data_IF_814749581536
#
_entry.id   IF_814749581536
#
_cell.length_a   1.000
_cell.length_b   1.000
_cell.length_c   1.000
_cell.angle_alpha   90.00
_cell.angle_beta   90.00
_cell.angle_gamma   90.00
#
_symmetry.space_group_name_H-M   'P 1'
#
loop_
_entity.id
_entity.type
_entity.pdbx_description
1 polymer ?
#
# COMPACT_ATOMS: atom_id res chain seq x y z
N UNK A 1 7.13 -22.85 48.69
CA UNK A 1 8.22 -23.01 47.31
C UNK A 1 8.23 -23.99 46.39
N UNK A 2 7.99 -25.01 46.47
CA UNK A 2 7.88 -26.20 45.93
C UNK A 2 6.63 -26.35 45.06
N UNK A 3 5.14 -26.23 45.97
CA UNK A 3 3.67 -26.22 45.41
C UNK A 3 3.81 -24.31 44.19
N UNK A 4 4.62 -23.60 44.42
CA UNK A 4 4.32 -22.28 43.41
C UNK A 4 4.95 -22.68 42.48
N UNK A 5 6.29 -23.59 42.34
CA UNK A 5 6.76 -23.71 41.12
C UNK A 5 5.87 -24.93 40.09
N UNK A 6 5.37 -25.42 41.03
CA UNK A 6 4.35 -26.59 40.27
C UNK A 6 2.96 -25.94 39.44
N UNK A 7 2.39 -25.38 40.29
CA UNK A 7 1.14 -24.03 39.92
C UNK A 7 2.11 -23.49 38.86
N UNK A 8 3.14 -22.67 38.70
CA UNK A 8 3.50 -21.74 37.81
C UNK A 8 3.94 -23.23 36.23
N UNK A 9 4.34 -23.77 36.32
CA UNK A 9 4.82 -24.87 35.36
C UNK A 9 2.76 -25.26 34.47
N UNK A 10 2.31 -26.10 35.60
CA UNK A 10 0.64 -26.28 35.03
C UNK A 10 0.65 -24.88 34.22
N UNK A 11 0.45 -23.58 35.20
CA UNK A 11 -0.07 -22.34 34.09
C UNK A 11 0.06 -22.47 32.73
N UNK A 12 1.55 -22.70 32.89
CA UNK A 12 2.29 -22.16 31.42
C UNK A 12 2.34 -23.55 30.64
N UNK A 13 2.08 -24.99 30.91
CA UNK A 13 1.63 -25.96 29.92
C UNK A 13 0.18 -25.51 29.74
N UNK A 14 -1.22 -24.87 30.45
CA UNK A 14 -2.35 -24.97 30.15
C UNK A 14 -2.35 -24.13 28.77
N UNK A 15 -0.99 -22.90 29.03
CA UNK A 15 -1.49 -21.42 27.69
C UNK A 15 -0.92 -22.42 26.89
N UNK A 16 0.31 -22.44 26.56
CA UNK A 16 1.20 -23.02 25.87
C UNK A 16 0.87 -24.21 25.08
N UNK A 17 0.06 -25.13 25.44
CA UNK A 17 -0.74 -26.29 24.48
C UNK A 17 -1.50 -25.76 23.88
N UNK A 18 -2.39 -25.01 24.30
CA UNK A 18 -3.49 -24.54 23.43
C UNK A 18 -2.92 -23.42 22.29
N UNK A 19 -2.15 -22.69 22.40
CA UNK A 19 -1.40 -21.78 21.57
C UNK A 19 -0.74 -22.47 20.27
N UNK A 20 0.02 -23.71 20.80
CA UNK A 20 0.80 -24.39 20.08
C UNK A 20 -0.46 -25.21 19.09
N UNK A 21 -1.48 -25.62 19.65
CA UNK A 21 -2.89 -26.26 18.74
C UNK A 21 -3.04 -24.78 17.90
N UNK A 22 -3.51 -24.09 18.30
CA UNK A 22 -4.14 -23.10 17.74
C UNK A 22 -3.06 -22.28 16.07
N UNK A 23 -1.73 -22.74 16.71
CA UNK A 23 -0.95 -21.91 15.60
C UNK A 23 -0.77 -23.50 14.07
N UNK A 24 -1.23 -24.68 15.35
CA UNK A 24 -0.87 -25.43 13.98
C UNK A 24 -2.24 -25.96 13.38
N UNK A 25 -3.62 -25.60 14.02
CA UNK A 25 -4.61 -25.90 13.28
C UNK A 25 -4.96 -24.45 12.46
N UNK A 26 -4.10 -23.14 12.26
CA UNK A 26 -4.20 -21.89 11.26
C UNK A 26 -3.72 -22.64 10.20
N UNK A 27 -3.46 -23.50 9.90
CA UNK A 27 -2.78 -24.38 7.82
C UNK A 27 -1.67 -22.80 8.00
N UNK A 28 -0.64 -21.99 8.22
CA UNK A 28 0.03 -21.64 7.97
C UNK A 28 1.07 -22.07 7.15
N UNK A 29 2.34 -21.57 6.51
CA UNK A 29 3.10 -21.85 5.95
C UNK A 29 3.99 -22.74 7.06
N UNK A 30 4.58 -24.10 7.18
CA UNK A 30 5.23 -24.62 7.73
C UNK A 30 6.18 -24.05 8.71
N UNK A 31 7.12 -23.52 8.10
CA UNK A 31 8.00 -21.98 8.37
C UNK A 31 7.49 -21.47 9.48
N UNK A 32 6.76 -20.50 9.47
CA UNK A 32 6.15 -19.69 10.54
C UNK A 32 5.49 -20.21 11.16
N UNK A 33 4.64 -21.74 11.67
CA UNK A 33 4.45 -22.43 12.17
C UNK A 33 5.54 -23.29 13.53
N UNK A 34 6.01 -23.54 12.63
CA UNK A 34 7.79 -24.17 13.51
C UNK A 34 8.27 -23.15 14.06
N UNK A 35 8.54 -22.28 13.54
CA UNK A 35 9.06 -20.94 14.35
C UNK A 35 7.75 -20.11 15.61
N UNK A 36 6.94 -20.22 15.51
CA UNK A 36 6.37 -19.89 16.91
C UNK A 36 6.26 -21.17 17.61
N UNK A 37 6.53 -22.33 17.21
CA UNK A 37 6.23 -23.84 18.28
C UNK A 37 7.88 -23.24 19.00
N UNK A 38 8.62 -23.07 18.16
CA UNK A 38 10.02 -22.86 18.44
C UNK A 38 10.26 -21.74 19.51
N UNK A 39 9.67 -20.18 19.64
CA UNK A 39 9.29 -19.55 19.95
C UNK A 39 8.43 -19.64 21.54
N UNK A 40 7.26 -20.60 21.37
CA UNK A 40 6.98 -21.22 22.64
C UNK A 40 8.00 -22.27 23.34
N UNK A 41 8.50 -22.97 22.82
CA UNK A 41 9.84 -23.98 23.69
C UNK A 41 11.24 -23.01 23.94
N UNK A 42 11.92 -22.38 23.44
CA UNK A 42 12.81 -21.48 24.23
C UNK A 42 12.38 -20.10 24.85
N UNK A 43 11.44 -19.89 24.81
CA UNK A 43 11.01 -18.47 24.87
C UNK A 43 10.11 -18.39 26.23
N UNK A 44 9.92 -19.17 27.31
CA UNK A 44 8.46 -19.14 28.03
C UNK A 44 8.13 -17.77 28.54
N UNK A 45 6.35 -17.82 28.65
CA UNK A 45 5.48 -16.73 28.96
C UNK A 45 5.82 -15.76 28.01
N UNK A 46 7.26 -14.84 27.54
CA UNK A 46 7.45 -13.68 27.14
C UNK A 46 7.24 -14.41 25.66
N UNK A 47 7.30 -15.55 25.09
CA UNK A 47 6.89 -16.15 23.70
C UNK A 47 5.41 -16.08 23.62
N UNK A 48 4.81 -16.41 24.18
CA UNK A 48 3.09 -16.47 24.71
C UNK A 48 2.59 -14.87 24.55
N UNK A 49 3.11 -13.89 25.00
CA UNK A 49 2.90 -12.43 24.64
C UNK A 49 3.82 -12.22 23.60
N UNK A 50 4.41 -12.28 23.16
CA UNK A 50 4.73 -12.19 21.61
C UNK A 50 3.60 -12.75 20.44
N UNK A 51 3.22 -14.29 20.50
CA UNK A 51 2.29 -14.60 19.70
C UNK A 51 0.87 -13.44 19.96
N UNK A 52 0.58 -13.55 21.07
CA UNK A 52 -0.56 -12.48 20.98
C UNK A 52 -0.52 -11.27 20.27
N UNK A 53 0.77 -10.72 20.19
CA UNK A 53 0.94 -9.16 19.31
C UNK A 53 1.46 -9.64 17.41
N UNK A 54 2.56 -10.37 17.82
CA UNK A 54 2.41 -10.81 16.20
C UNK A 54 2.26 -12.17 15.48
N UNK A 55 1.64 -12.83 16.43
CA UNK A 55 1.36 -14.07 15.74
C UNK A 55 0.30 -14.45 15.74
N UNK A 56 -0.63 -13.90 15.69
CA UNK A 56 -2.36 -14.42 15.15
C UNK A 56 -2.38 -13.94 13.42
N UNK A 57 -3.22 -14.82 12.94
CA UNK A 57 -3.75 -14.90 11.66
C UNK A 57 -5.17 -14.01 11.75
N UNK A 58 -4.87 -12.65 11.56
CA UNK A 58 -6.52 -12.14 11.55
C UNK A 58 -7.13 -12.58 10.27
N UNK A 59 -6.30 -13.04 8.58
CA UNK A 59 -6.92 -13.26 7.36
C UNK A 59 -7.78 -13.77 7.61
N UNK A 60 -8.62 -14.87 8.58
CA UNK A 60 -9.90 -15.47 8.75
C UNK A 60 -10.98 -14.44 8.94
N UNK A 61 -10.61 -13.76 9.79
CA UNK A 61 -11.82 -12.65 9.89
C UNK A 61 -12.13 -12.13 9.24
N UNK A 62 -14.15 -12.22 9.35
CA UNK A 62 -14.63 -11.58 8.27
C UNK A 62 -15.59 -10.36 8.86
N UNK A 63 -14.27 -9.18 8.69
CA UNK A 63 -14.92 -8.47 8.96
C UNK A 63 -16.05 -7.05 8.70
N UNK A 64 -16.40 -7.50 7.55
CA UNK A 64 -17.34 -7.08 6.28
C UNK A 64 -18.41 -8.30 6.30
N UNK A 65 -19.54 -8.18 5.92
CA UNK A 65 -20.48 -9.41 5.43
C UNK A 65 -20.01 -9.16 4.16
N UNK A 66 -20.92 -10.13 3.10
CA UNK A 66 -21.06 -10.46 1.75
C UNK A 66 -21.98 -9.42 1.25
N UNK A 67 -23.17 -9.62 1.98
CA UNK A 67 -24.63 -8.34 1.81
C UNK A 67 -23.91 -7.27 1.97
N UNK A 68 -23.16 -6.67 2.79
CA UNK A 68 -22.66 -5.28 3.26
C UNK A 68 -21.82 -4.73 1.55
N UNK A 69 -20.39 -5.98 1.35
CA UNK A 69 -20.00 -6.03 0.39
C UNK A 69 -20.46 -5.72 -0.93
N UNK A 70 -21.55 -6.57 -1.45
CA UNK A 70 -22.04 -6.39 -2.27
C UNK A 70 -22.90 -4.99 -2.83
N UNK A 71 -23.21 -4.12 -1.36
CA UNK A 71 -24.32 -3.26 -1.71
C UNK A 71 -23.42 -2.04 -2.26
N UNK A 72 -22.36 -2.15 -1.12
CA UNK A 72 -20.87 -1.39 -1.60
C UNK A 72 -20.16 -1.25 -3.00
N UNK A 73 -20.21 -2.47 -4.20
CA UNK A 73 -19.65 -2.98 -4.52
C UNK A 73 -20.55 -2.66 -5.80
N UNK A 74 -22.55 -2.94 -5.60
CA UNK A 74 -23.61 -2.64 -6.58
C UNK A 74 -23.27 -1.45 -7.74
N UNK A 75 -23.15 -0.12 -7.04
CA UNK A 75 -22.99 1.10 -7.51
C UNK A 75 -21.85 1.33 -9.10
N UNK A 76 -20.24 0.80 -8.47
CA UNK A 76 -19.70 0.43 -9.00
C UNK A 76 -19.63 -0.55 -10.50
N UNK A 77 -19.99 -1.49 -10.45
CA UNK A 77 -20.60 -2.52 -10.89
C UNK A 77 -22.08 -1.96 -11.88
N UNK A 78 -23.18 -1.23 -11.57
CA UNK A 78 -23.94 -0.65 -12.63
C UNK A 78 -23.07 -0.04 -13.24
N UNK A 79 -22.43 1.02 -13.28
CA UNK A 79 -21.27 2.20 -13.96
C UNK A 79 -20.28 1.21 -14.53
N UNK A 80 -19.88 -0.32 -14.29
CA UNK A 80 -19.39 -1.07 -14.76
C UNK A 80 -19.95 -1.61 -16.56
N UNK A 81 -21.07 -2.28 -15.78
CA UNK A 81 -21.92 -2.69 -17.03
C UNK A 81 -22.38 -1.79 -17.69
N UNK A 82 -22.83 -0.12 -17.92
CA UNK A 82 -23.07 0.89 -18.88
C UNK A 82 -21.82 1.34 -19.21
N UNK A 83 -20.88 1.10 -19.26
CA UNK A 83 -19.47 1.28 -20.38
C UNK A 83 -19.86 0.20 -21.83
N UNK A 84 -20.47 1.37 -22.68
CA UNK A 84 -20.65 1.02 -24.18
C UNK A 84 -18.89 0.82 -24.56
N UNK A 85 -19.03 0.17 -25.68
CA UNK A 85 -17.74 -0.81 -26.16
C UNK A 85 -16.68 -0.72 -25.46
N UNK A 86 -17.01 -1.25 -24.48
CA UNK A 86 -15.63 -1.61 -23.78
C UNK A 86 -14.85 -3.02 -24.50
N UNK A 87 -13.36 -2.68 -24.97
CA UNK A 87 -12.65 -3.39 -25.16
C UNK A 87 -11.60 -3.85 -23.88
N UNK A 88 -11.19 -5.01 -24.04
CA UNK A 88 -9.98 -5.48 -23.04
C UNK A 88 -9.27 -6.22 -23.48
N UNK A 89 -7.43 -5.71 -23.55
CA UNK A 89 -6.63 -5.85 -24.15
C UNK A 89 -6.40 -7.48 -23.77
N UNK A 90 -6.25 -8.93 -25.03
CA UNK A 90 -6.25 -9.87 -25.11
C UNK A 90 -4.44 -10.03 -24.21
N UNK A 91 -3.54 -9.61 -24.33
CA UNK A 91 -2.06 -9.27 -23.62
C UNK A 91 -2.50 -9.38 -22.18
N UNK A 92 -3.55 -8.26 -21.71
CA UNK A 92 -3.19 -8.17 -20.00
C UNK A 92 -5.22 -8.73 -19.81
N UNK A 93 -5.88 -9.83 -20.04
CA UNK A 93 -6.86 -10.00 -19.62
C UNK A 93 -6.89 -10.99 -18.66
N UNK A 94 -5.85 -11.83 -18.86
CA UNK A 94 -6.00 -13.18 -17.42
C UNK A 94 -5.21 -11.97 -16.44
N UNK A 95 -5.07 -11.38 -16.38
CA UNK A 95 -4.72 -10.52 -15.29
C UNK A 95 -5.68 -9.59 -14.53
N UNK A 96 -6.66 -8.96 -15.91
CA UNK A 96 -7.42 -8.38 -15.37
C UNK A 96 -8.75 -9.04 -14.78
N UNK A 97 -9.03 -10.01 -15.06
CA UNK A 97 -9.60 -10.97 -14.62
C UNK A 97 -9.39 -11.64 -13.33
N UNK A 98 -8.06 -11.68 -13.20
CA UNK A 98 -7.46 -12.51 -11.63
C UNK A 98 -7.89 -11.18 -10.53
N UNK A 99 -7.58 -10.27 -11.35
CA UNK A 99 -8.41 -9.06 -9.83
C UNK A 99 -9.65 -8.94 -9.89
N UNK A 100 -10.73 -9.22 -10.55
CA UNK A 100 -11.90 -9.07 -10.86
C UNK A 100 -12.67 -10.10 -9.87
N UNK A 101 -11.75 -11.39 -10.45
CA UNK A 101 -12.75 -12.14 -9.47
C UNK A 101 -11.99 -12.33 -8.10
N UNK A 102 -10.91 -11.43 -7.45
CA UNK A 102 -10.38 -11.72 -6.56
C UNK A 102 -11.21 -10.06 -5.42
N UNK A 103 -11.58 -9.20 -5.42
CA UNK A 103 -12.23 -8.24 -5.23
C UNK A 103 -12.96 -7.32 -5.44
N UNK A 104 -13.49 -7.80 -7.13
CA UNK A 104 -13.68 -6.89 -7.94
C UNK A 104 -13.64 -5.94 -7.87
N UNK A 105 -12.13 -6.14 -8.14
CA UNK A 105 -11.73 -4.82 -8.89
C UNK A 105 -12.09 -4.41 -10.48
N UNK A 106 -12.95 -3.79 -10.96
CA UNK A 106 -13.38 -3.62 -12.43
C UNK A 106 -12.55 -2.78 -12.96
N UNK A 107 -12.45 -3.60 -14.77
CA UNK A 107 -11.34 -2.03 -15.46
C UNK A 107 -12.52 -1.23 -15.82
N UNK A 108 -12.34 0.12 -15.92
CA UNK A 108 -13.03 1.30 -16.37
C UNK A 108 -12.08 1.75 -17.36
N UNK A 109 -12.90 1.78 -18.58
CA UNK A 109 -12.17 3.12 -19.70
C UNK A 109 -12.93 4.86 -19.63
N UNK A 110 -12.16 5.33 -20.54
CA UNK A 110 -12.38 6.57 -20.48
C UNK A 110 -11.94 7.70 -19.45
N UNK A 111 -10.53 7.77 -19.22
CA UNK A 111 -9.98 8.43 -18.16
C UNK A 111 -8.96 9.57 -18.40
N UNK A 112 -8.40 10.27 -18.16
CA UNK A 112 -7.49 10.75 -18.15
C UNK A 112 -6.80 11.08 -16.67
N UNK A 113 -5.62 10.99 -16.92
CA UNK A 113 -4.33 10.89 -15.70
C UNK A 113 -3.38 11.90 -16.25
N UNK A 114 -3.53 12.68 -14.42
CA UNK A 114 -1.97 13.43 -14.70
C UNK A 114 -1.35 12.92 -13.63
N UNK A 115 0.39 12.89 -14.03
CA UNK A 115 1.62 11.94 -12.85
C UNK A 115 1.84 13.43 -12.57
N UNK A 116 1.96 13.26 -10.93
CA UNK A 116 3.01 14.60 -9.95
C UNK A 116 3.96 13.57 -9.66
N UNK A 117 5.06 14.09 -9.82
CA UNK A 117 6.65 13.71 -9.40
C UNK A 117 7.20 14.29 -8.55
N UNK A 118 6.19 15.47 -8.11
CA UNK A 118 6.64 16.14 -6.85
C UNK A 118 5.47 16.52 -5.71
N UNK A 119 5.87 16.59 -4.75
CA UNK A 119 4.85 17.60 -4.00
C UNK A 119 4.51 18.63 -3.87
N UNK A 120 5.38 19.16 -4.49
CA UNK A 120 4.30 21.10 -5.03
C UNK A 120 3.64 20.91 -5.64
N UNK A 121 3.49 20.23 -6.95
CA UNK A 121 2.46 20.36 -8.03
C UNK A 121 1.63 19.54 -7.64
N UNK A 122 1.25 18.49 -6.93
CA UNK A 122 0.57 17.60 -6.35
C UNK A 122 -0.31 18.42 -5.50
N UNK A 123 0.26 18.93 -4.67
CA UNK A 123 -0.40 19.51 -3.48
C UNK A 123 -1.06 20.91 -3.86
N UNK A 124 -0.68 21.78 -4.74
CA UNK A 124 -0.91 23.06 -5.43
C UNK A 124 -2.79 22.44 -6.08
N UNK A 125 -2.31 21.30 -6.76
CA UNK A 125 -3.33 20.16 -7.62
C UNK A 125 -4.75 20.57 -6.83
N UNK A 126 -4.17 19.50 -5.29
CA UNK A 126 -5.36 19.01 -4.40
C UNK A 126 -5.85 20.59 -3.92
N UNK A 127 -5.74 21.20 -3.51
CA UNK A 127 -6.23 22.32 -3.15
C UNK A 127 -7.06 22.73 -3.62
N UNK A 128 -6.31 22.84 -5.22
CA UNK A 128 -6.99 23.79 -6.40
C UNK A 128 -8.61 23.23 -6.34
N UNK A 129 -8.60 21.35 -6.53
CA UNK A 129 -9.54 20.55 -6.44
C UNK A 129 -10.67 20.42 -5.23
N UNK A 130 -10.10 20.69 -3.57
CA UNK A 130 -10.79 20.45 -2.50
C UNK A 130 -11.56 22.22 -2.76
N UNK A 131 -10.57 23.30 -3.09
CA UNK A 131 -11.44 24.80 -3.49
C UNK A 131 -12.69 24.16 -4.55
N UNK A 132 -12.46 23.92 -5.40
CA UNK A 132 -13.41 23.35 -6.36
C UNK A 132 -15.11 22.70 -6.08
N UNK A 133 -14.75 21.80 -4.78
CA UNK A 133 -15.95 20.66 -4.17
C UNK A 133 -17.17 21.84 -4.35
N UNK A 134 -18.32 20.16 -4.62
CA UNK A 134 -19.85 21.20 -4.70
C UNK A 134 -20.82 20.40 -3.72
N UNK A 135 -20.13 18.92 -3.86
CA UNK A 135 -21.10 18.28 -2.93
C UNK A 135 -20.08 17.08 -1.76
N UNK A 136 -19.30 17.01 -1.80
CA UNK A 136 -18.35 15.25 -1.22
C UNK A 136 -16.76 15.87 -1.59
N UNK A 137 -16.09 15.52 -0.29
CA UNK A 137 -14.91 15.50 -0.57
C UNK A 137 -14.93 13.96 0.26
N UNK A 138 -13.97 12.53 0.27
CA UNK A 138 -13.63 11.43 0.79
C UNK A 138 -12.15 11.65 1.02
N UNK A 139 -11.83 11.55 1.89
CA UNK A 139 -9.90 11.66 1.95
C UNK A 139 -10.00 10.54 2.56
N UNK A 140 -8.69 9.53 2.59
CA UNK A 140 -8.33 8.63 3.11
C UNK A 140 -6.53 8.50 3.31
N UNK A 141 -5.89 8.69 3.87
CA UNK A 141 -4.42 8.83 4.07
C UNK A 141 -3.72 8.36 5.06
N UNK A 142 -2.54 7.68 5.15
CA UNK A 142 -2.11 7.01 6.49
C UNK A 142 -1.34 8.03 7.06
N UNK A 143 -0.24 8.79 7.13
CA UNK A 143 0.01 10.13 7.20
C UNK A 143 -0.54 11.58 7.22
N UNK A 144 -1.31 12.07 8.18
CA UNK A 144 -1.69 13.35 8.26
C UNK A 144 -1.27 14.46 9.35
N UNK A 145 -0.11 15.07 8.85
CA UNK A 145 0.67 15.71 10.10
C UNK A 145 0.40 16.91 10.10
N UNK A 146 0.13 17.48 11.37
CA UNK A 146 -0.08 18.85 11.78
C UNK A 146 1.24 19.68 11.47
N UNK A 147 1.96 19.82 10.25
CA UNK A 147 2.83 20.88 10.28
C UNK A 147 2.02 22.24 9.16
N UNK A 148 2.84 22.84 8.94
CA UNK A 148 2.49 24.66 7.45
C UNK A 148 1.29 23.52 6.75
N UNK A 149 1.85 22.37 5.85
CA UNK A 149 1.13 21.78 4.33
C UNK A 149 -0.06 21.28 5.42
N UNK A 150 0.27 20.36 6.46
CA UNK A 150 -1.00 19.62 6.82
C UNK A 150 -2.35 20.57 7.44
N UNK A 151 -1.89 22.01 8.36
CA UNK A 151 -2.73 22.99 8.55
C UNK A 151 -3.25 23.84 7.53
N UNK A 152 -2.35 23.78 6.49
CA UNK A 152 -2.86 24.21 4.63
C UNK A 152 -4.59 23.66 4.35
N UNK A 153 -4.68 22.55 4.49
CA UNK A 153 -4.92 21.30 3.87
C UNK A 153 -6.38 21.47 4.53
N UNK A 154 -6.27 21.10 6.24
CA UNK A 154 -7.27 21.07 7.13
C UNK A 154 -8.29 22.44 7.05
N UNK A 155 -7.56 23.18 7.23
CA UNK A 155 -8.60 24.94 7.02
C UNK A 155 -8.79 25.22 5.46
N UNK A 156 -8.51 24.42 4.58
CA UNK A 156 -9.10 24.36 2.81
C UNK A 156 -10.48 23.23 3.11
N UNK A 157 -9.79 22.37 4.10
CA UNK A 157 -11.17 21.07 4.13
C UNK A 157 -12.61 21.70 5.33
N UNK A 158 -11.95 22.12 6.22
CA UNK A 158 -12.96 23.10 7.25
C UNK A 158 -13.79 24.36 6.46
N UNK A 159 -13.09 25.00 5.46
CA UNK A 159 -14.18 26.17 4.70
C UNK A 159 -14.73 25.77 3.44
N UNK A 160 -14.50 24.48 3.32
CA UNK A 160 -15.77 23.27 2.16
C UNK A 160 -16.86 22.72 3.38
N UNK A 161 -16.22 22.36 4.22
CA UNK A 161 -17.71 22.12 5.77
C UNK A 161 -18.50 22.79 6.08
N UNK A 162 -18.16 24.04 6.08
CA UNK A 162 -18.45 25.52 6.14
C UNK A 162 -19.70 26.18 5.34
N UNK A 163 -18.99 25.94 3.98
CA UNK A 163 -19.81 25.64 3.01
C UNK A 163 -21.06 24.99 2.40
N UNK A 164 -21.08 23.99 3.46
CA UNK A 164 -21.74 23.12 3.11
C UNK A 164 -21.45 21.70 2.40
N UNK A 165 -20.59 21.41 2.31
CA UNK A 165 -19.97 20.09 1.38
C UNK A 165 -19.66 19.33 2.37
N UNK A 166 -20.15 17.90 2.03
CA UNK A 166 -20.00 16.90 3.17
C UNK A 166 -18.46 16.36 2.94
N UNK A 167 -17.89 16.34 4.33
CA UNK A 167 -16.35 15.75 4.18
C UNK A 167 -16.41 14.93 5.07
N UNK A 168 -15.81 13.68 4.35
CA UNK A 168 -15.11 12.06 5.61
C UNK A 168 -13.96 12.29 4.92
N UNK A 169 -13.17 11.84 6.30
CA UNK A 169 -11.95 11.39 6.50
C UNK A 169 -11.71 10.70 7.49
N UNK A 170 -10.83 9.38 6.41
CA UNK A 170 -9.58 8.21 7.90
C UNK A 170 -8.39 8.99 7.27
N UNK A 171 -8.21 8.78 8.93
CA UNK A 171 -6.11 8.43 8.71
C UNK A 171 -6.33 7.45 9.48
N UNK A 172 -4.82 6.87 9.62
CA UNK A 172 -4.72 5.81 10.11
C UNK A 172 -3.88 6.50 11.86
N UNK A 173 -4.04 5.77 12.75
CA UNK A 173 -4.09 5.87 14.00
C UNK A 173 -2.95 5.57 14.60
N UNK A 174 -1.79 4.46 13.95
CA UNK A 174 -0.40 4.91 14.21
C UNK A 174 0.30 5.46 13.29
N UNK A 175 0.21 5.67 12.21
CA UNK A 175 1.05 6.40 11.18
C UNK A 175 1.00 7.84 11.87
N UNK A 176 -0.37 8.39 12.88
CA UNK A 176 -1.05 9.93 13.16
C UNK A 176 -0.58 9.56 14.41
N UNK A 177 -0.17 8.89 15.27
CA UNK A 177 0.37 8.93 16.43
C UNK A 177 1.11 10.23 17.32
N UNK A 178 1.94 10.70 16.38
CA UNK A 178 2.68 11.79 16.98
C UNK A 178 1.77 13.00 16.58
N UNK A 179 0.98 13.32 16.14
CA UNK A 179 -0.36 14.39 15.94
C UNK A 179 -1.13 14.40 16.76
N UNK A 180 -0.96 15.81 17.78
CA UNK A 180 -2.28 16.04 18.53
C UNK A 180 -3.82 15.40 18.26
N UNK A 181 -4.64 15.17 18.94
CA UNK A 181 -5.83 15.40 19.16
C UNK A 181 -6.01 16.45 18.93
N UNK A 182 -6.04 17.55 19.17
CA UNK A 182 -6.46 18.89 19.10
C UNK A 182 -6.67 19.10 17.14
N UNK A 183 -5.62 18.51 16.51
CA UNK A 183 -5.64 19.25 15.34
C UNK A 183 -7.12 18.57 14.66
N UNK A 184 -7.21 17.33 14.77
CA UNK A 184 -8.46 16.51 14.17
C UNK A 184 -9.66 16.93 15.46
N UNK A 185 -9.86 17.61 16.35
CA UNK A 185 -10.70 17.83 16.66
C UNK A 185 -11.32 19.32 16.74
N UNK A 186 -10.36 20.09 16.36
CA UNK A 186 -10.73 21.08 15.08
C UNK A 186 -11.24 20.91 13.70
N UNK A 187 -10.91 20.13 13.35
CA UNK A 187 -11.71 19.88 12.15
C UNK A 187 -13.06 19.26 12.32
N UNK A 188 -13.62 18.45 13.18
CA UNK A 188 -14.78 17.69 13.87
C UNK A 188 -15.45 18.92 14.35
N UNK A 189 -15.35 19.85 14.66
CA UNK A 189 -15.95 21.00 15.44
C UNK A 189 -16.64 22.05 14.07
N UNK A 190 -16.27 21.79 13.09
CA UNK A 190 -16.40 22.36 11.59
C UNK A 190 -17.53 21.43 11.01
N UNK A 191 -17.84 20.26 11.57
CA UNK A 191 -18.87 19.94 10.73
C UNK A 191 -17.94 18.43 10.01
N UNK A 192 -16.73 18.45 9.50
CA UNK A 192 -15.64 17.15 8.93
C UNK A 192 -16.31 15.21 10.26
N UNK A 193 -16.81 14.85 8.86
CA UNK A 193 -16.62 13.63 9.81
C UNK A 193 -15.17 12.98 9.31
N UNK A 194 -15.11 12.48 10.77
CA UNK A 194 -13.70 12.08 10.46
C UNK A 194 -13.31 10.84 11.66
N UNK A 195 -12.61 10.29 11.16
CA UNK A 195 -12.83 8.72 12.34
C UNK A 195 -11.02 7.80 11.63
N UNK A 196 -10.45 7.37 13.00
CA UNK A 196 -9.08 6.84 13.27
C UNK A 196 -9.65 5.34 12.63
N UNK A 197 -8.56 4.87 11.68
CA UNK A 197 -8.72 3.39 11.01
C UNK A 197 -7.40 2.61 12.09
N UNK A 198 -8.67 1.33 12.79
CA UNK A 198 -7.95 0.54 13.71
C UNK A 198 -7.38 1.02 14.71
N UNK A 199 -7.80 1.82 15.54
CA UNK A 199 -7.59 2.86 16.73
C UNK A 199 -6.85 1.72 17.75
N UNK A 200 -5.41 2.39 18.24
CA UNK A 200 -4.64 1.50 19.57
C UNK A 200 -4.12 2.52 20.51
N UNK A 201 -4.82 2.38 21.35
CA UNK A 201 -4.90 2.70 23.08
C UNK A 201 -4.06 2.32 23.74
N UNK A 202 -3.64 1.40 23.52
CA UNK A 202 -2.76 0.37 24.59
C UNK A 202 -1.94 -0.60 23.37
N UNK A 203 -0.31 0.02 22.74
CA UNK A 203 0.28 -1.03 21.94
C UNK A 203 0.72 -2.19 22.23
N UNK A 204 1.02 -2.06 23.75
CA UNK A 204 1.75 -3.26 24.42
C UNK A 204 0.56 -4.17 24.95
N UNK A 205 -0.81 -4.06 24.25
CA UNK A 205 -1.87 -5.17 24.68
C UNK A 205 -2.71 -5.74 23.05
N UNK A 206 -2.20 -5.24 21.76
CA UNK A 206 -2.94 -5.25 20.96
C UNK A 206 -2.12 -5.93 19.43
N UNK A 207 -2.77 -7.03 18.71
CA UNK A 207 -2.32 -7.03 17.39
C UNK A 207 -2.46 -6.36 16.39
N UNK A 208 -3.67 -5.36 16.95
CA UNK A 208 -3.82 -4.26 15.71
C UNK A 208 -2.41 -3.12 15.16
N UNK A 209 -1.68 -2.84 15.85
CA UNK A 209 -0.42 -2.65 15.58
C UNK A 209 -0.35 -2.95 14.24
N UNK A 210 -0.31 -4.26 13.85
CA UNK A 210 0.37 -4.47 12.81
C UNK A 210 -0.11 -4.85 11.37
N UNK A 211 -1.61 -3.99 11.23
CA UNK A 211 -2.14 -3.79 10.14
C UNK A 211 -2.44 -2.58 10.23
N UNK A 212 -2.61 -1.65 9.47
CA UNK A 212 -2.49 -0.43 9.31
C UNK A 212 -3.31 0.20 7.66
N UNK A 213 -3.63 1.26 7.68
CA UNK A 213 -4.32 1.39 6.73
C UNK A 213 -3.15 2.54 5.81
N UNK A 214 -2.85 1.94 4.82
CA UNK A 214 -1.39 2.61 4.17
C UNK A 214 -2.08 3.07 2.67
N UNK A 215 -3.27 3.10 2.25
CA UNK A 215 -3.51 3.97 1.34
C UNK A 215 -3.44 5.73 1.35
N UNK A 216 -3.43 6.46 -0.08
CA UNK A 216 -3.45 7.52 0.53
C UNK A 216 -5.02 8.13 -1.00
N UNK A 217 -5.81 8.12 -0.50
CA UNK A 217 -7.35 8.27 -1.62
C UNK A 217 -7.56 9.75 -1.22
N UNK A 218 -7.81 10.07 -2.33
CA UNK A 218 -9.11 11.57 -2.03
C UNK A 218 -9.99 10.93 -3.86
N UNK A 219 -11.60 11.60 -2.65
CA UNK A 219 -12.27 11.64 -3.99
C UNK A 219 -13.02 12.90 -4.24
N UNK A 220 -13.18 14.24 -4.64
CA UNK A 220 -14.11 14.96 -4.97
C UNK A 220 -15.09 14.93 -5.87
N UNK A 221 -16.33 15.13 -5.56
CA UNK A 221 -17.56 14.89 -6.00
C UNK A 221 -17.56 14.06 -6.94
N UNK A 222 -17.43 12.60 -6.58
CA UNK A 222 -17.24 11.36 -7.53
C UNK A 222 -16.56 11.69 -9.10
N UNK A 223 -15.82 12.98 -9.24
CA UNK A 223 -15.78 13.04 -10.49
C UNK A 223 -13.96 13.26 -10.62
N UNK A 224 -13.46 13.83 -9.52
CA UNK A 224 -11.83 13.65 -9.24
C UNK A 224 -11.47 12.81 -8.67
N UNK A 225 -10.38 11.73 -9.01
CA UNK A 225 -9.70 10.60 -7.81
C UNK A 225 -8.20 11.14 -7.72
N UNK A 226 -7.95 11.24 -6.48
CA UNK A 226 -6.58 11.00 -6.19
C UNK A 226 -5.95 9.50 -5.36
N UNK A 227 -4.89 9.09 -5.92
CA UNK A 227 -4.39 7.69 -5.95
C UNK A 227 -2.71 7.75 -5.74
N UNK A 228 -1.74 7.35 -4.79
CA UNK A 228 -0.09 7.42 -5.14
C UNK A 228 0.14 7.49 -3.85
N UNK A 229 1.54 7.49 -3.58
CA UNK A 229 2.49 7.31 -2.72
C UNK A 229 2.51 8.75 -1.48
N UNK A 230 2.29 9.77 -1.86
CA UNK A 230 2.78 10.98 -1.12
C UNK A 230 1.72 11.28 0.06
N UNK A 231 2.09 11.06 1.45
CA UNK A 231 1.18 11.14 2.48
C UNK A 231 0.83 12.96 2.48
N UNK A 232 -0.05 13.07 3.70
CA UNK A 232 -0.20 14.93 3.80
C UNK A 232 0.92 15.39 4.75
N UNK A 233 1.90 15.78 4.17
CA UNK A 233 3.36 16.07 5.08
C UNK A 233 3.86 17.02 4.41
N UNK A 234 4.94 18.10 4.51
CA UNK A 234 5.52 19.62 4.17
C UNK A 234 6.49 18.55 4.10
N UNK A 235 6.97 17.66 4.31
CA UNK A 235 8.59 16.94 3.64
C UNK A 235 8.73 16.08 2.39
N UNK A 236 7.21 16.21 1.71
CA UNK A 236 7.27 15.94 -0.13
C UNK A 236 7.62 17.29 -1.03
N UNK A 237 7.32 18.58 -0.29
CA UNK A 237 7.54 19.75 -0.40
C UNK A 237 8.37 19.85 -0.44
N UNK A 238 9.07 20.33 0.70
CA UNK A 238 10.69 20.73 1.10
C UNK A 238 11.76 20.17 1.59
N UNK A 239 11.25 18.60 1.34
CA UNK A 239 12.73 17.78 2.01
C UNK A 239 12.44 17.41 3.30
N UNK A 240 13.12 16.82 3.79
CA UNK A 240 13.39 16.88 5.44
C UNK A 240 14.69 17.55 5.81
N UNK A 241 14.82 17.38 7.49
CA UNK A 241 16.17 17.79 7.43
C UNK A 241 17.51 17.56 6.71
N UNK A 242 17.44 16.17 6.26
CA UNK A 242 18.72 15.67 5.53
C UNK A 242 18.40 15.51 3.73
N UNK A 243 17.21 15.29 3.31
CA UNK A 243 17.44 14.84 2.19
C UNK A 243 15.85 15.52 1.11
N UNK A 244 15.91 15.70 -0.02
CA UNK A 244 14.87 16.04 -0.53
C UNK A 244 13.92 14.53 -0.61
N UNK A 245 12.57 14.91 -1.24
CA UNK A 245 12.33 13.48 -1.15
C UNK A 245 11.34 13.89 -2.75
N UNK A 246 11.04 12.80 -3.31
CA UNK A 246 10.81 12.16 -4.60
C UNK A 246 9.17 11.32 -4.30
N UNK A 247 8.49 11.34 -5.08
CA UNK A 247 7.40 10.35 -4.78
C UNK A 247 6.17 10.74 -5.79
N UNK A 248 5.52 9.34 -6.09
CA UNK A 248 4.87 9.50 -7.19
C UNK A 248 2.84 9.81 -6.87
N UNK A 249 2.10 10.53 -7.43
CA UNK A 249 0.74 10.76 -7.18
C UNK A 249 -0.10 10.79 -8.39
N UNK A 250 -1.26 10.09 -8.52
CA UNK A 250 -2.45 10.57 -9.73
C UNK A 250 -3.01 11.00 -9.42
N UNK A 251 -3.50 11.84 -10.30
CA UNK A 251 -5.00 12.75 -10.23
C UNK A 251 -5.29 12.01 -11.43
N UNK A 252 -6.83 11.78 -11.47
CA UNK A 252 -7.67 11.00 -12.51
C UNK A 252 -9.38 11.26 -12.56
N UNK A 253 -9.45 11.69 -13.61
CA UNK A 253 -10.83 12.20 -13.93
C UNK A 253 -10.97 10.91 -14.89
N UNK A 254 -12.32 10.43 -14.73
CA UNK A 254 -12.78 9.09 -15.54
C UNK A 254 -13.74 8.43 -14.82
N UNK A 255 -13.85 7.15 -15.09
CA UNK A 255 -14.25 5.65 -14.71
C UNK A 255 -13.53 5.14 -13.91
N UNK A 256 -12.66 5.13 -13.76
CA UNK A 256 -11.33 4.85 -12.32
C UNK A 256 -11.64 5.59 -11.11
N UNK A 257 -12.29 6.80 -10.97
CA UNK A 257 -12.64 7.54 -10.27
C UNK A 257 -14.11 6.74 -9.23
N UNK A 258 -14.77 5.68 -9.87
CA UNK A 258 -15.71 4.58 -9.49
C UNK A 258 -15.25 3.92 -8.42
N UNK A 259 -14.25 3.44 -8.74
CA UNK A 259 -13.59 2.56 -8.15
C UNK A 259 -12.59 3.01 -6.94
N UNK A 260 -12.35 4.09 -7.18
CA UNK A 260 -10.96 5.05 -5.85
C UNK A 260 -12.50 5.46 -4.96
N UNK A 261 -13.52 5.24 -4.97
CA UNK A 261 -15.11 5.92 -4.50
C UNK A 261 -15.27 4.78 -3.68
N UNK A 262 -15.22 3.27 -4.22
CA UNK A 262 -15.42 2.38 -3.94
C UNK A 262 -14.67 1.60 -2.76
N UNK A 263 -13.16 1.57 -2.78
CA UNK A 263 -12.36 2.15 -2.10
C UNK A 263 -12.52 2.21 -0.90
N UNK A 264 -12.74 3.60 -1.06
CA UNK A 264 -12.92 4.63 0.49
C UNK A 264 -14.00 4.40 1.30
N UNK A 265 -15.15 3.91 0.23
CA UNK A 265 -16.85 3.67 0.92
C UNK A 265 -16.19 2.38 1.56
N UNK A 266 -15.57 1.04 1.10
CA UNK A 266 -15.19 0.09 2.29
C UNK A 266 -14.66 0.04 3.42
N UNK A 267 -13.70 0.97 3.14
CA UNK A 267 -12.64 1.29 4.07
C UNK A 267 -13.67 2.20 5.31
N UNK A 268 -14.62 3.48 4.56
CA UNK A 268 -15.59 4.56 5.78
C UNK A 268 -16.78 3.29 6.39
N UNK A 269 -17.21 2.44 5.47
CA UNK A 269 -18.14 0.89 6.23
C UNK A 269 -17.12 0.33 7.55
N UNK A 270 -15.68 0.26 7.45
CA UNK A 270 -14.86 -0.67 8.51
C UNK A 270 -15.00 0.47 9.21
N UNK A 271 -14.91 1.56 9.68
CA UNK A 271 -14.16 2.27 10.30
C UNK A 271 -15.64 2.79 11.45
N UNK A 272 -16.78 3.39 10.30
CA UNK A 272 -18.11 3.73 10.84
C UNK A 272 -19.19 3.22 10.57
N UNK A 273 -19.23 1.95 10.22
CA UNK A 273 -20.34 1.46 9.88
C UNK A 273 -21.28 1.48 9.33
N UNK A 274 -21.24 2.87 8.86
CA UNK A 274 -22.80 3.40 7.90
C UNK A 274 -22.33 3.21 6.17
N UNK A 275 -23.47 2.51 5.99
CA UNK A 275 -23.54 1.94 4.41
C UNK A 275 -24.05 3.26 3.47
N UNK A 276 -23.02 3.84 2.67
CA UNK A 276 -23.17 4.69 1.68
C UNK A 276 -23.41 3.81 0.60
N UNK A 277 -24.39 4.13 0.02
CA UNK A 277 -24.72 3.45 -1.83
C UNK A 277 -25.50 4.63 -2.83
N UNK A 278 -25.90 5.84 -1.91
CA UNK A 278 -25.95 6.89 -2.70
C UNK A 278 -25.86 6.64 -4.52
N UNK A 279 -26.68 7.05 -5.27
CA UNK A 279 -25.92 7.42 -6.74
C UNK A 279 -25.40 8.99 -6.83
N UNK A 280 -25.60 9.88 -5.98
CA UNK A 280 -25.06 11.12 -6.12
C UNK A 280 -23.71 10.72 -6.15
N UNK A 281 -23.10 9.78 -5.12
CA UNK A 281 -21.56 9.29 -5.61
C UNK A 281 -20.88 9.43 -6.39
N UNK A 282 -21.64 8.74 -7.43
CA UNK A 282 -21.16 8.22 -8.79
C UNK A 282 -22.14 9.21 -10.05
N UNK A 283 -21.67 10.21 -10.04
CA UNK A 283 -21.87 11.02 -10.90
C UNK A 283 -21.08 10.20 -12.47
N UNK A 284 -22.23 10.70 -13.87
CA UNK A 284 -21.82 10.45 -15.03
C UNK A 284 -20.68 10.72 -15.50
N UNK A 285 -19.71 9.87 -15.95
CA UNK A 285 -18.38 10.75 -16.49
C UNK A 285 -18.79 11.89 -17.68
N UNK A 286 -17.36 12.55 -17.37
CA UNK A 286 -17.38 13.90 -18.61
C UNK A 286 -17.80 13.24 -20.10
N UNK A 287 -18.97 13.72 -20.83
CA UNK A 287 -18.43 13.34 -22.02
C UNK A 287 -17.42 13.63 -22.56
N UNK A 288 -17.11 14.26 -22.69
CA UNK A 288 -14.88 15.19 -23.09
C UNK A 288 -14.01 14.30 -22.95
N UNK A 289 -14.14 13.12 -22.07
CA UNK A 289 -13.66 12.28 -21.62
C UNK A 289 -13.62 10.88 -22.22
N UNK A 290 -13.14 10.75 -23.50
CA UNK A 290 -13.48 9.78 -24.71
C UNK A 290 -12.32 9.02 -25.01
N UNK A 291 -11.60 7.75 -24.40
CA UNK A 291 -10.25 7.07 -24.73
C UNK A 291 -10.96 5.96 -24.15
N UNK A 292 -9.81 5.42 -24.21
CA UNK A 292 -9.46 3.67 -24.24
C UNK A 292 -8.15 3.36 -23.08
N UNK A 293 -8.24 5.08 -22.34
CA UNK A 293 -7.22 4.47 -21.18
C UNK A 293 -7.70 3.66 -20.25
N UNK A 294 -7.68 2.54 -19.81
CA UNK A 294 -8.41 1.37 -19.04
C UNK A 294 -7.25 1.20 -17.82
N UNK A 295 -8.14 1.78 -16.76
CA UNK A 295 -7.97 1.02 -15.22
C UNK A 295 -8.45 0.51 -14.43
N UNK A 296 -7.58 -0.73 -13.43
CA UNK A 296 -8.13 -0.85 -12.26
C UNK A 296 -7.54 -0.38 -10.97
N UNK A 297 -8.21 0.02 -10.16
CA UNK A 297 -7.90 0.27 -8.71
C UNK A 297 -8.50 -0.84 -8.12
N UNK A 298 -6.92 -1.63 -7.53
CA UNK A 298 -6.74 -2.80 -6.73
C UNK A 298 -6.27 -2.30 -5.52
N UNK A 299 -7.03 -2.93 -4.51
CA UNK A 299 -7.00 -2.82 -3.12
C UNK A 299 -5.86 -4.15 -2.82
N UNK A 300 -5.27 -4.15 -1.60
CA UNK A 300 -4.90 -5.18 -0.77
C UNK A 300 -5.74 -4.93 0.67
N UNK A 301 -5.88 -6.10 1.16
CA UNK A 301 -6.24 -6.17 2.45
C UNK A 301 -5.72 -7.34 3.44
N UNK A 302 -5.30 -7.11 4.78
CA UNK A 302 -4.89 -8.22 5.41
C UNK A 302 -5.60 -9.23 5.83
N UNK A 303 -7.40 -8.77 5.74
CA UNK A 303 -8.20 -9.86 5.80
C UNK A 303 -8.88 -10.50 4.46
N UNK A 304 -8.15 -9.99 3.36
CA UNK A 304 -8.88 -10.77 2.23
C UNK A 304 -8.41 -12.32 2.21
N UNK A 305 -9.32 -12.71 1.76
CA UNK A 305 -8.71 -14.77 1.02
C UNK A 305 -7.79 -14.54 0.24
N UNK A 306 -7.04 -13.70 -0.26
CA UNK A 306 -5.81 -13.28 -1.24
C UNK A 306 -5.09 -12.23 -1.12
N UNK A 307 -3.81 -11.75 -1.62
CA UNK A 307 -3.20 -10.74 -1.80
C UNK A 307 -3.06 -10.76 -3.19
N UNK A 308 -4.17 -9.48 -3.07
CA UNK A 308 -4.81 -9.37 -4.39
C UNK A 308 -3.38 -8.66 -5.45
N UNK A 309 -2.64 -7.77 -5.05
CA UNK A 309 -1.63 -6.71 -5.20
C UNK A 309 -0.58 -7.50 -5.96
N UNK A 310 -0.48 -8.49 -4.61
CA UNK A 310 1.26 -9.75 -4.65
C UNK A 310 0.93 -10.68 -5.86
N UNK A 311 -0.19 -10.85 -6.26
CA UNK A 311 -0.42 -12.21 -6.72
C UNK A 311 -0.07 -10.89 -8.35
N UNK A 312 -0.89 -9.87 -8.19
CA UNK A 312 -0.69 -9.35 -9.84
C UNK A 312 0.79 -9.15 -9.81
N UNK A 313 1.24 -8.34 -8.79
CA UNK A 313 2.88 -8.69 -9.03
C UNK A 313 3.77 -10.01 -9.77
N UNK A 314 3.55 -10.64 -9.16
CA UNK A 314 3.80 -12.43 -9.34
C UNK A 314 3.97 -12.54 -11.03
N UNK A 315 1.98 -12.17 -11.07
CA UNK A 315 1.61 -12.42 -12.39
C UNK A 315 2.09 -11.89 -13.79
N UNK A 316 2.77 -10.44 -13.28
CA UNK A 316 3.25 -9.55 -14.33
C UNK A 316 4.42 -10.15 -14.67
N UNK A 317 5.32 -9.94 -13.38
CA UNK A 317 6.93 -10.55 -13.73
C UNK A 317 7.06 -11.76 -14.22
N UNK A 318 6.00 -12.85 -14.05
CA UNK A 318 6.26 -14.03 -15.01
C UNK A 318 5.52 -14.15 -16.71
N UNK A 319 4.76 -13.42 -16.72
CA UNK A 319 4.46 -12.56 -17.64
C UNK A 319 5.47 -11.63 -18.70
N UNK A 320 6.05 -10.82 -18.42
CA UNK A 320 6.81 -10.46 -19.13
C UNK A 320 7.88 -10.54 -20.08
N UNK A 321 7.63 -10.08 -21.20
CA UNK A 321 8.18 -10.37 -22.30
C UNK A 321 9.49 -9.88 -22.50
N UNK A 322 9.80 -8.38 -22.30
CA UNK A 322 10.70 -7.21 -23.02
C UNK A 322 11.45 -7.07 -21.68
N UNK A 323 10.39 -6.17 -20.60
CA UNK A 323 10.60 -5.87 -19.78
C UNK A 323 9.89 -5.04 -18.42
N UNK A 324 10.77 -5.37 -17.20
CA UNK A 324 9.73 -4.73 -16.16
C UNK A 324 10.80 -3.84 -14.47
N UNK A 325 10.61 -2.50 -14.80
CA UNK A 325 11.16 -1.62 -13.91
C UNK A 325 9.76 -1.48 -13.23
N UNK A 326 10.84 -1.09 -11.69
CA UNK A 326 10.06 -0.94 -10.44
C UNK A 326 10.79 -0.10 -9.58
N UNK A 327 10.21 1.00 -9.38
CA UNK A 327 10.59 1.90 -7.77
C UNK A 327 9.69 1.62 -6.82
N UNK A 328 10.80 1.46 -5.38
CA UNK A 328 10.34 1.38 -4.32
C UNK A 328 11.47 1.75 -3.17
N UNK A 329 10.55 2.36 -2.47
CA UNK A 329 11.79 2.27 -0.71
C UNK A 329 11.99 2.01 -0.16
N UNK A 330 11.18 1.09 -0.09
CA UNK A 330 12.07 -0.73 0.60
C UNK A 330 11.90 -1.93 0.25
N UNK A 331 13.15 -2.24 -0.18
CA UNK A 331 12.97 -3.63 -0.85
C UNK A 331 12.90 -5.10 -0.16
N UNK A 332 11.78 -5.34 0.53
CA UNK A 332 11.93 -6.94 1.35
C UNK A 332 10.94 -7.61 0.81
N UNK A 333 11.35 -8.28 -0.34
CA UNK A 333 10.16 -8.95 -0.74
C UNK A 333 9.74 -10.07 -0.57
N UNK A 334 8.25 -10.61 -0.46
CA UNK A 334 7.88 -12.02 0.27
C UNK A 334 8.33 -12.63 -1.11
N UNK A 335 8.55 -14.15 -0.56
CA UNK A 335 9.48 -15.29 -1.87
C UNK A 335 8.48 -15.50 -2.58
N UNK A 336 7.49 -15.46 -2.92
CA UNK A 336 6.78 -15.77 -4.38
C UNK A 336 6.98 -14.68 -5.29
N UNK A 337 7.53 -13.35 -4.90
CA UNK A 337 8.03 -11.96 -5.73
C UNK A 337 8.80 -12.24 -5.69
N UNK A 338 10.04 -12.24 -5.13
CA UNK A 338 11.63 -12.45 -5.19
C UNK A 338 11.53 -13.72 -6.31
N UNK A 339 10.56 -15.24 -5.72
CA UNK A 339 11.14 -15.99 -7.26
C UNK A 339 10.89 -15.57 -8.22
N UNK A 340 9.51 -15.01 -8.89
CA UNK A 340 8.88 -14.54 -9.94
C UNK A 340 10.00 -13.73 -10.76
N UNK A 341 10.81 -12.74 -9.46
CA UNK A 341 11.85 -11.47 -9.72
C UNK A 341 12.87 -12.66 -10.38
N UNK A 342 13.48 -12.99 -9.46
CA UNK A 342 14.31 -14.04 -10.24
C UNK A 342 14.22 -14.80 -11.58
N UNK A 343 13.38 -15.57 -11.61
CA UNK A 343 12.89 -16.21 -12.83
C UNK A 343 12.46 -15.69 -14.11
N UNK A 344 12.09 -14.42 -13.76
CA UNK A 344 12.07 -13.39 -15.12
C UNK A 344 13.32 -12.69 -15.86
N UNK A 345 13.96 -12.69 -14.95
CA UNK A 345 15.37 -12.08 -15.07
C UNK A 345 16.42 -12.86 -15.86
N UNK A 346 16.47 -14.36 -15.27
CA UNK A 346 16.66 -15.35 -15.56
C UNK A 346 16.16 -16.44 -17.09
N UNK A 347 15.21 -15.76 -17.53
CA UNK A 347 14.56 -16.36 -18.58
C UNK A 347 14.95 -14.80 -19.82
N UNK A 348 15.87 -13.81 -19.51
CA UNK A 348 15.77 -12.53 -20.15
C UNK A 348 14.96 -11.45 -20.38
N UNK A 349 14.77 -11.01 -19.57
CA UNK A 349 13.48 -10.10 -19.54
C UNK A 349 14.51 -9.00 -19.01
N UNK A 350 14.64 -7.56 -19.06
CA UNK A 350 15.26 -6.71 -18.50
C UNK A 350 14.53 -6.20 -17.35
N UNK A 351 14.94 -6.42 -16.18
CA UNK A 351 14.47 -6.50 -14.68
C UNK A 351 15.15 -5.02 -14.14
N UNK A 352 14.41 -3.97 -13.83
CA UNK A 352 15.55 -2.53 -13.00
C UNK A 352 14.01 -2.69 -11.91
N UNK A 353 15.48 -2.29 -10.99
CA UNK A 353 14.70 -2.16 -9.70
C UNK A 353 15.56 -0.79 -8.84
N UNK A 354 14.75 0.27 -8.90
CA UNK A 354 14.76 1.23 -8.28
C UNK A 354 15.10 1.57 -6.70
N UNK A 355 15.85 1.82 -6.03
CA UNK A 355 15.91 2.02 -4.55
C UNK A 355 16.84 3.29 -4.08
N UNK A 356 16.39 3.55 -3.17
CA UNK A 356 16.79 5.48 -2.48
C UNK A 356 18.16 4.64 -2.06
N UNK A 357 19.57 5.37 -2.89
CA UNK A 357 20.47 5.08 -1.74
C UNK A 357 20.44 5.47 -0.38
N UNK A 358 19.95 6.35 0.04
CA UNK A 358 19.68 6.16 1.65
C UNK A 358 18.09 5.89 2.13
N UNK A 359 17.89 5.46 2.97
CA UNK A 359 16.51 5.17 3.35
C UNK A 359 16.54 6.41 4.76
N UNK A 360 15.23 6.16 5.42
CA UNK A 360 14.78 6.99 6.12
C UNK A 360 15.04 6.18 6.98
N UNK A 361 14.75 4.89 7.00
CA UNK A 361 15.01 3.75 8.15
C UNK A 361 16.55 2.86 7.92
N UNK A 362 17.30 3.10 8.82
CA UNK A 362 19.03 2.08 8.31
C UNK A 362 18.81 0.51 8.86
N UNK A 363 17.48 0.63 9.43
CA UNK A 363 17.59 -0.97 9.91
C UNK A 363 17.08 -1.31 8.81
N UNK A 364 15.57 -1.17 8.37
CA UNK A 364 15.11 -1.51 6.53
C UNK A 364 16.26 -1.69 5.47
N UNK A 365 17.23 -0.51 5.61
CA UNK A 365 17.99 -0.93 4.27
C UNK A 365 19.00 -1.91 4.92
N UNK A 366 19.29 -1.91 5.93
CA UNK A 366 20.15 -3.08 6.56
C UNK A 366 19.59 -4.56 6.34
N UNK A 367 18.56 -4.93 6.32
CA UNK A 367 17.66 -5.97 6.24
C UNK A 367 17.44 -6.04 4.56
N UNK A 368 17.39 -4.80 3.71
CA UNK A 368 16.97 -5.02 2.47
C UNK A 368 18.07 -5.68 1.63
N UNK A 369 19.22 -5.42 2.14
CA UNK A 369 20.47 -5.95 1.31
C UNK A 369 20.97 -7.17 0.75
N UNK A 370 20.41 -8.33 1.89
CA UNK A 370 20.42 -9.75 1.09
C UNK A 370 19.62 -9.85 0.14
N UNK A 371 18.63 -9.24 0.20
CA UNK A 371 17.32 -9.53 -0.97
C UNK A 371 17.59 -8.70 -2.58
N UNK A 372 18.38 -7.57 -2.34
CA UNK A 372 19.35 -6.96 -3.34
C UNK A 372 20.35 -7.73 -3.96
N UNK A 373 21.36 -8.17 -2.93
CA UNK A 373 22.41 -9.04 -3.27
C UNK A 373 21.46 -10.19 -4.61
N UNK A 374 20.35 -10.91 -3.66
CA UNK A 374 20.11 -12.70 -4.47
C UNK A 374 19.43 -12.11 -5.96
N UNK A 375 18.89 -10.58 -6.04
CA UNK A 375 18.39 -10.04 -7.34
C UNK A 375 19.31 -9.76 -8.18
N UNK A 376 20.49 -9.07 -7.66
CA UNK A 376 21.42 -8.72 -8.72
C UNK A 376 21.96 -10.20 -9.17
N UNK A 377 22.17 -11.32 -8.55
CA UNK A 377 22.98 -12.93 -8.34
C UNK A 377 22.09 -13.27 -9.64
N UNK A 378 20.78 -12.69 -9.73
CA UNK A 378 19.86 -13.37 -10.97
C UNK A 378 20.03 -12.10 -12.10
N UNK A 379 20.50 -11.64 -12.39
CA UNK A 379 20.73 -10.63 -13.58
C UNK A 379 19.80 -9.53 -13.34
N UNK A 380 19.29 -9.20 -12.28
CA UNK A 380 18.62 -7.73 -12.31
C UNK A 380 19.29 -6.70 -11.89
N UNK A 381 19.30 -5.04 -12.47
CA UNK A 381 20.02 -4.43 -12.12
C UNK A 381 19.37 -3.07 -11.49
N UNK A 382 20.29 -3.12 -10.23
CA UNK A 382 19.40 -2.58 -9.23
C UNK A 382 20.09 -1.10 -9.48
N UNK A 383 19.00 -0.08 -9.24
CA UNK A 383 19.87 1.79 -9.48
C UNK A 383 19.39 2.15 -8.04
N UNK A 384 20.78 2.53 -7.31
CA UNK A 384 20.65 3.20 -6.38
C UNK A 384 20.60 4.84 -6.76
N UNK A 385 19.03 5.45 -6.31
CA UNK A 385 18.84 6.80 -6.46
C UNK A 385 19.49 8.28 -5.40
N UNK A 386 19.99 8.66 -6.36
CA UNK A 386 21.39 9.63 -5.29
C UNK A 386 20.47 11.13 -4.97
N UNK A 387 19.63 11.89 -5.74
CA UNK A 387 18.87 13.04 -5.47
C UNK A 387 17.92 13.20 -4.32
N UNK A 388 17.72 11.91 -3.81
CA UNK A 388 17.32 12.54 -2.26
C UNK A 388 16.13 10.73 -1.84
N UNK A 389 15.12 10.96 -1.15
CA UNK A 389 14.92 9.38 -1.17
C UNK A 389 13.28 9.26 -1.84
N UNK A 390 13.80 8.40 -2.74
CA UNK A 390 12.76 7.91 -4.04
C UNK A 390 11.89 7.09 -2.90
N UNK A 391 10.39 7.49 -2.60
CA UNK A 391 9.37 7.08 -1.85
C UNK A 391 8.48 6.46 -2.89
N UNK A 392 9.10 6.57 -4.37
CA UNK A 392 7.44 6.16 -5.66
C UNK A 392 7.76 4.50 -5.40
N UNK A 393 6.23 4.22 -5.44
CA UNK A 393 5.62 2.61 -5.86
C UNK A 393 5.50 2.82 -7.15
N UNK A 394 5.80 2.43 -7.76
CA UNK A 394 5.63 2.19 -9.62
C UNK A 394 6.18 0.85 -9.95
N UNK A 395 5.89 0.67 -10.81
CA UNK A 395 5.92 -0.77 -11.76
C UNK A 395 5.10 -0.60 -13.25
N UNK A 396 6.17 -0.62 -14.47
CA UNK A 396 6.03 -0.13 -15.90
C UNK A 396 6.36 -1.98 -16.32
N UNK A 397 5.73 -1.74 -17.67
CA UNK A 397 6.18 -3.40 -17.97
C UNK A 397 5.37 -3.49 -19.42
N UNK A 398 6.65 -3.93 -20.04
CA UNK A 398 6.57 -3.96 -21.88
C UNK A 398 5.81 -3.31 -22.76
N UNK A 399 5.40 -1.82 -22.27
CA UNK A 399 4.81 -0.92 -23.02
C UNK A 399 3.16 -0.92 -22.84
N UNK A 400 3.08 -1.58 -21.83
CA UNK A 400 1.52 -2.10 -22.19
C UNK A 400 0.92 -2.06 -20.70
N UNK A 401 1.38 -2.33 -20.05
CA UNK A 401 1.07 -2.19 -18.43
C UNK A 401 1.73 -1.59 -17.34
N UNK A 402 1.28 -0.24 -16.68
CA UNK A 402 1.92 0.12 -15.76
C UNK A 402 0.98 0.38 -14.15
N UNK A 403 1.69 0.33 -13.15
CA UNK A 403 1.07 0.61 -11.49
C UNK A 403 1.60 1.20 -11.02
N UNK A 404 0.88 2.71 -10.47
CA UNK A 404 1.10 3.38 -9.25
C UNK A 404 0.41 3.52 -8.16
N UNK A 405 1.21 3.52 -6.46
CA UNK A 405 -0.25 3.13 -5.78
C UNK A 405 1.11 3.49 -4.21
N UNK A 406 0.35 3.16 -3.69
CA UNK A 406 0.91 3.11 -1.83
C UNK A 406 2.19 1.80 -1.94
N UNK A 407 1.72 0.61 -2.16
CA UNK A 407 2.27 -0.45 -2.21
C UNK A 407 3.82 -0.82 -2.58
N UNK A 408 4.01 -1.02 -1.31
CA UNK A 408 5.90 -1.23 -1.11
C UNK A 408 6.03 -2.33 -1.51
N UNK A 409 7.41 -2.88 -2.28
CA UNK A 409 7.86 -4.21 -2.38
C UNK A 409 8.20 -4.49 -1.39
N UNK A 410 7.42 -5.16 0.20
CA UNK A 410 8.09 -5.68 1.35
C UNK A 410 7.02 -6.85 1.73
N UNK A 411 7.32 -7.21 3.06
CA UNK A 411 6.21 -8.12 3.35
C UNK A 411 5.25 -7.33 4.16
N UNK A 412 5.43 -6.34 4.55
CA UNK A 412 4.14 -5.39 5.23
C UNK A 412 3.09 -5.06 4.13
N UNK A 413 3.47 -4.27 2.89
CA UNK A 413 2.60 -4.24 2.02
C UNK A 413 1.54 -5.37 1.28
N UNK A 414 2.53 -6.17 1.31
CA UNK A 414 1.78 -7.15 0.65
C UNK A 414 1.34 -8.15 1.53
N UNK A 415 1.50 -8.61 2.94
CA UNK A 415 0.41 -9.17 3.81
C UNK A 415 -0.18 -8.89 4.88
N UNK A 416 0.33 -7.21 5.41
CA UNK A 416 -0.13 -6.70 6.60
C UNK A 416 -0.71 -5.73 6.71
N UNK A 417 -0.47 -4.45 5.51
CA UNK A 417 -1.04 -3.07 5.33
C UNK A 417 -2.47 -3.58 4.20
N UNK A 418 -3.32 -2.43 4.33
CA UNK A 418 -4.22 -2.01 3.42
C UNK A 418 -3.23 -0.85 2.50
N UNK A 419 -3.72 -1.31 1.18
CA UNK A 419 -3.15 -0.87 -0.04
C UNK A 419 -4.05 -0.48 -1.17
N UNK A 420 -3.52 0.78 -2.00
CA UNK A 420 -4.33 0.80 -2.98
C UNK A 420 -3.03 1.25 -4.43
N UNK A 421 -3.32 0.32 -5.42
CA UNK A 421 -2.72 0.55 -6.67
C UNK A 421 -3.86 1.09 -7.70
N UNK A 422 -3.66 1.86 -8.56
CA UNK A 422 -4.07 1.92 -10.08
C UNK A 422 -3.43 1.26 -11.00
N UNK A 423 -4.15 0.18 -11.63
CA UNK A 423 -3.38 -0.68 -12.30
C UNK A 423 -3.89 -0.32 -14.41
N UNK A 424 -2.95 0.26 -14.90
CA UNK A 424 -3.11 0.80 -15.75
C UNK A 424 -2.76 -0.25 -17.46
N UNK A 425 -3.81 -0.52 -17.98
CA UNK A 425 -3.64 -1.28 -19.06
C UNK A 425 -3.65 -0.09 -20.67
N UNK A 426 -2.51 0.37 -20.93
CA UNK A 426 -2.68 1.85 -21.77
C UNK A 426 -1.18 1.71 -22.14
N UNK A 427 -0.84 2.23 -23.58
CA UNK A 427 0.27 2.10 -24.27
C UNK A 427 0.74 4.00 -23.45
N UNK A 428 -0.04 4.51 -24.13
CA UNK A 428 0.56 5.73 -23.64
C UNK A 428 0.60 6.04 -22.25
N UNK A 429 -0.53 5.42 -21.47
CA UNK A 429 0.42 5.67 -19.86
C UNK A 429 1.48 4.74 -19.73
N UNK A 430 1.72 3.92 -19.86
CA UNK A 430 3.08 3.20 -19.69
C UNK A 430 4.21 3.56 -19.83
N UNK A 431 4.22 4.23 -21.23
CA UNK A 431 5.55 4.84 -21.89
C UNK A 431 5.38 6.24 -21.00
N UNK A 432 4.36 7.01 -20.46
CA UNK A 432 4.37 8.06 -19.89
C UNK A 432 5.16 7.34 -18.23
N UNK A 433 4.74 6.38 -17.58
CA UNK A 433 5.47 6.40 -16.46
C UNK A 433 7.18 5.73 -16.67
N UNK A 434 7.20 4.99 -18.03
CA UNK A 434 8.55 4.39 -18.23
C UNK A 434 9.24 6.14 -18.18
N UNK A 435 8.44 6.64 -18.70
CA UNK A 435 9.85 8.28 -18.97
C UNK A 435 9.79 8.86 -17.69
N UNK A 436 9.12 8.78 -16.75
CA UNK A 436 9.06 8.72 -15.19
C UNK A 436 10.55 7.85 -14.48
N UNK A 437 10.27 6.96 -15.17
CA UNK A 437 11.64 5.80 -14.66
C UNK A 437 12.23 6.90 -14.97
N UNK A 438 12.69 6.66 -16.33
CA UNK A 438 14.17 6.93 -16.82
C UNK A 438 14.31 8.23 -16.14
N UNK A 439 13.94 8.78 -15.97
CA UNK A 439 14.65 10.39 -15.74
C UNK A 439 14.78 9.99 -14.31
N UNK A 440 14.66 9.31 -13.41
CA UNK A 440 14.92 8.96 -12.01
C UNK A 440 16.24 8.04 -12.24
N UNK A 441 16.21 7.43 -13.64
CA UNK A 441 17.22 6.66 -13.56
C UNK A 441 18.88 7.13 -13.84
N UNK A 442 18.27 8.53 -14.76
CA UNK A 442 19.33 9.59 -14.99
C UNK A 442 19.83 10.08 -13.78
N UNK A 443 19.24 9.94 -12.48
CA UNK A 443 19.89 10.31 -10.80
C UNK A 443 20.51 9.28 -10.43
N UNK A 444 21.03 7.93 -10.72
CA UNK A 444 20.57 6.63 -10.16
C UNK A 444 22.41 6.52 -10.64
N UNK A 445 22.86 5.32 -9.25
CA UNK A 445 24.14 4.65 -9.36
C UNK A 445 23.49 3.41 -9.96
N UNK A 446 23.79 2.62 -11.02
CA UNK A 446 23.96 1.25 -11.30
C UNK A 446 24.66 0.23 -10.25
N UNK A 447 24.16 -0.51 -9.67
CA UNK A 447 24.43 -1.61 -9.05
C UNK A 447 23.88 -2.85 -9.66
N UNK A 448 24.70 -3.74 -10.64
CA UNK A 448 24.83 -4.90 -11.05
C UNK A 448 26.22 -5.84 -10.72
N UNK A 449 26.65 -5.60 -9.78
CA UNK A 449 27.26 -6.49 -9.13
C UNK A 449 27.35 -6.29 -7.83
N UNK A 450 27.16 -7.68 -7.41
CA UNK A 450 27.79 -8.17 -5.88
C UNK A 450 28.36 -7.53 -5.25
N UNK A 451 29.67 -7.42 -5.74
CA UNK A 451 30.97 -6.84 -5.48
C UNK A 451 30.96 -5.74 -4.65
N UNK A 452 29.96 -4.59 -4.92
CA UNK A 452 29.68 -3.46 -4.27
C UNK A 452 28.91 -3.52 -3.02
N UNK A 453 28.67 -4.94 -2.83
CA UNK A 453 28.11 -5.34 -0.88
C UNK A 453 29.38 -5.97 -0.55
N UNK A 454 30.22 -6.87 -1.21
CA UNK A 454 30.76 -7.65 -0.75
C UNK A 454 32.38 -7.52 0.37
N UNK A 455 32.60 -6.18 0.45
CA UNK A 455 33.56 -5.43 1.34
C UNK A 455 33.53 -5.33 2.65
N UNK A 456 33.12 -5.91 3.10
CA UNK A 456 32.07 -6.08 4.22
C UNK A 456 33.18 -6.94 6.05
N UNK A 457 32.93 -5.79 6.84
CA UNK A 457 33.47 -7.16 8.25
C UNK A 457 32.81 -8.46 8.73
N UNK A 458 32.85 -9.46 9.21
CA UNK A 458 31.79 -10.62 9.68
C UNK A 458 30.94 -9.67 10.34
N UNK A 459 31.14 -9.54 11.37
CA UNK A 459 30.21 -8.64 12.36
C UNK A 459 29.02 -8.03 11.41
N UNK A 460 29.45 -7.12 10.57
CA UNK A 460 28.61 -6.36 9.84
C UNK A 460 27.51 -7.16 8.91
N UNK A 461 28.12 -8.75 8.37
CA UNK A 461 27.50 -9.72 7.76
C UNK A 461 26.45 -10.44 8.55
N UNK A 462 27.06 -10.96 10.15
CA UNK A 462 26.21 -11.13 10.45
C UNK A 462 24.93 -10.50 11.25
N UNK A 463 24.88 -9.52 11.46
CA UNK A 463 23.84 -8.52 11.91
C UNK A 463 23.21 -8.47 10.58
N UNK A 464 23.71 -7.58 9.68
CA UNK A 464 22.64 -8.08 8.25
C UNK A 464 21.84 -9.35 8.36
N UNK A 465 22.39 -9.86 8.55
CA UNK A 465 21.35 -11.75 8.45
C UNK A 465 20.65 -12.12 9.67
N UNK A 466 21.34 -11.49 10.79
CA UNK A 466 20.30 -11.37 12.20
C UNK A 466 18.77 -10.82 11.73
N UNK A 467 19.24 -9.59 11.37
CA UNK A 467 18.36 -8.34 10.79
C UNK A 467 17.25 -8.83 9.73
N UNK A 468 17.37 -9.62 9.05
CA UNK A 468 16.94 -10.67 7.74
C UNK A 468 15.72 -11.09 8.54
N UNK A 469 15.80 -11.75 9.73
CA UNK A 469 15.08 -13.10 10.65
C UNK A 469 14.07 -11.97 11.17
N UNK A 470 14.17 -10.31 11.25
CA UNK A 470 13.29 -9.69 11.36
C UNK A 470 12.28 -8.69 10.25
N UNK A 471 12.49 -9.19 8.91
CA UNK A 471 12.33 -8.33 8.02
C UNK A 471 10.55 -9.06 7.95
N UNK A 472 9.95 -10.06 8.66
CA UNK A 472 8.47 -10.22 8.67
C UNK A 472 7.84 -8.73 9.48
N UNK A 473 8.84 -8.95 10.52
CA UNK A 473 8.30 -7.44 11.55
C UNK A 473 8.39 -6.41 11.25
N UNK A 474 10.11 -6.20 10.42
CA UNK A 474 9.80 -4.68 9.88
C UNK A 474 9.01 -3.99 8.57
#
# INVERSE_FOLDING_TARGET
MIYFHWIYLLLYVVITVPAIITVLMDNRQPAKTMAWILVFFFIPFVGIIFYFFFGQNTRKERLISDRSMDQLTKRSMLEFVEQENLHLPDSNKTLMNLFANQSWALPFKDNQVDIYTDGYDFFLTLLYNIGQAKHHIHLDTYIFEADALGYLIADALIDKAEQGVEVRLIYDDVGCWKVKDEFFERMRDAGIDIHSFMPVRFPAFTSKVNYRNHRKLCVIDGKVGFIGGMNIALRYVKGDKKQAWRDTHLRIEGGGVYAIQRAFLVDWYFVDRTLVTNRQYYPPVSAHIRNNCLVQIVTSSPISPWPDIMQGYVRILLQAQKYVYMETPYFLPTEPVLFAMRTAALAGVDIRLMLPRHADAKLVEWASRSYVMEAIEAGVKVYLYTAGFNHSKLLVSDDNLCTIGSTNIDFRSFENNFEANAFFFDEEMAQRVKAVYLRDEAKSILVDDVSYFVKRPFLQRLFESTVRLLSPLL
#
